data_IF_314089871692
#
_entry.id   IF_314089871692
#
_cell.length_a   1.000
_cell.length_b   1.000
_cell.length_c   1.000
_cell.angle_alpha   90.00
_cell.angle_beta   90.00
_cell.angle_gamma   90.00
#
_symmetry.space_group_name_H-M   'P 1'
#
loop_
_entity.id
_entity.type
_entity.pdbx_description
1 polymer ?
#
# COMPACT_ATOMS: atom_id res chain seq x y z
N UNK A 1 -7.38 19.14 16.20
CA UNK A 1 -6.59 17.96 16.29
C UNK A 1 -6.92 16.54 17.26
N UNK A 2 -8.02 16.75 17.59
CA UNK A 2 -8.87 15.63 18.76
C UNK A 2 -9.28 14.31 17.85
N UNK A 3 -9.94 14.24 16.84
CA UNK A 3 -10.35 13.29 15.98
C UNK A 3 -9.48 12.44 15.66
N UNK A 4 -8.38 12.48 15.03
CA UNK A 4 -7.40 11.50 14.74
C UNK A 4 -6.77 10.41 16.65
N UNK A 5 -6.66 11.39 17.43
CA UNK A 5 -6.10 10.86 19.02
C UNK A 5 -7.26 10.36 19.50
N UNK A 6 -8.37 10.53 19.59
CA UNK A 6 -9.76 9.77 20.20
C UNK A 6 -9.92 8.31 19.36
N UNK A 7 -9.50 8.34 18.05
CA UNK A 7 -10.57 7.68 17.15
C UNK A 7 -8.91 6.07 17.61
N UNK A 8 -7.92 6.83 17.59
CA UNK A 8 -6.58 6.04 18.26
C UNK A 8 -6.88 5.29 19.54
N UNK A 9 -6.87 6.46 20.41
CA UNK A 9 -7.20 5.67 22.17
C UNK A 9 -8.59 4.99 21.97
N UNK A 10 -9.66 4.88 20.84
CA UNK A 10 -10.67 3.58 21.24
C UNK A 10 -10.53 2.65 20.82
N UNK A 11 -9.06 2.18 20.19
CA UNK A 11 -8.35 0.82 19.86
C UNK A 11 -7.64 0.13 21.06
N UNK A 12 -7.25 0.76 22.41
CA UNK A 12 -6.90 1.06 22.91
C UNK A 12 -7.61 0.49 24.61
N UNK A 13 -7.30 -0.64 25.10
CA UNK A 13 -8.06 -1.41 26.12
C UNK A 13 -7.65 -0.84 27.58
N UNK A 14 -8.39 -0.59 28.70
CA UNK A 14 -8.09 -0.35 29.85
C UNK A 14 -6.93 -0.97 30.69
N UNK A 15 -6.31 -2.27 29.81
CA UNK A 15 -5.17 -2.57 29.93
C UNK A 15 -3.75 -2.80 29.13
N UNK A 16 -4.16 -1.28 28.89
CA UNK A 16 -3.23 -0.37 27.87
C UNK A 16 -2.78 -1.47 26.43
N UNK A 17 -3.62 -2.44 26.45
CA UNK A 17 -3.16 -3.25 25.46
C UNK A 17 -4.27 -2.84 23.98
N UNK A 18 -3.34 -3.26 22.83
CA UNK A 18 -4.08 -2.89 21.62
C UNK A 18 -5.02 -4.21 20.90
N UNK A 19 -6.61 -3.99 21.03
CA UNK A 19 -7.30 -4.67 20.37
C UNK A 19 -6.77 -5.49 19.00
N UNK A 20 -7.24 -6.39 18.85
CA UNK A 20 -7.35 -7.21 17.93
C UNK A 20 -7.78 -7.16 16.64
N UNK A 21 -6.82 -6.43 15.78
CA UNK A 21 -7.26 -6.46 14.42
C UNK A 21 -7.76 -7.38 13.65
N UNK A 22 -7.72 -8.65 13.67
CA UNK A 22 -8.12 -9.67 12.74
C UNK A 22 -9.47 -9.71 12.57
N UNK A 23 -10.78 -8.94 12.11
CA UNK A 23 -11.39 -8.66 12.40
C UNK A 23 -11.97 -7.78 11.39
N UNK A 24 -11.07 -7.06 10.89
CA UNK A 24 -10.75 -5.76 10.22
C UNK A 24 -10.05 -6.29 8.57
N UNK A 25 -10.81 -6.06 7.51
CA UNK A 25 -10.71 -6.01 6.18
C UNK A 25 -9.57 -4.56 5.55
N UNK A 26 -8.10 -4.95 5.92
CA UNK A 26 -8.06 -3.33 5.51
C UNK A 26 -7.63 -3.13 4.04
N UNK A 27 -8.06 -2.52 3.37
CA UNK A 27 -7.92 -1.83 1.60
C UNK A 27 -7.74 -0.78 1.58
N UNK A 28 -6.68 -0.60 0.67
CA UNK A 28 -5.65 0.83 0.27
C UNK A 28 -5.67 1.00 -1.30
N UNK A 29 -5.51 2.20 -1.78
CA UNK A 29 -5.31 2.33 -3.01
C UNK A 29 -4.03 3.22 -3.55
N UNK A 30 -2.99 2.72 -3.94
CA UNK A 30 -2.00 2.67 -4.30
C UNK A 30 -1.68 3.47 -5.48
N UNK A 31 -0.93 4.27 -6.07
CA UNK A 31 -0.30 5.16 -7.30
C UNK A 31 0.87 4.20 -7.92
N UNK A 32 1.40 3.40 -8.73
CA UNK A 32 2.34 2.88 -9.16
C UNK A 32 2.61 3.29 -10.36
N UNK A 33 3.80 4.11 -10.61
CA UNK A 33 4.78 5.02 -11.48
C UNK A 33 5.57 3.75 -12.44
N UNK A 34 5.01 4.04 -13.48
CA UNK A 34 5.46 2.73 -14.29
C UNK A 34 7.45 3.30 -14.90
N UNK A 35 7.82 3.98 -13.71
CA UNK A 35 9.16 4.07 -14.06
C UNK A 35 10.16 3.40 -13.27
N UNK A 36 11.51 3.18 -14.01
CA UNK A 36 12.09 2.81 -13.26
C UNK A 36 12.85 4.23 -11.93
N UNK A 37 12.89 3.84 -11.04
CA UNK A 37 13.10 4.74 -10.16
C UNK A 37 14.55 5.73 -10.31
N UNK A 38 15.82 4.85 -10.61
CA UNK A 38 17.22 5.11 -11.06
C UNK A 38 17.42 4.49 -12.24
N UNK A 39 17.55 4.97 -13.16
CA UNK A 39 18.14 4.51 -14.38
C UNK A 39 19.76 5.15 -14.30
N UNK A 40 20.49 4.31 -14.42
CA UNK A 40 21.76 4.68 -14.21
C UNK A 40 22.66 4.46 -15.30
N UNK A 41 23.17 5.59 -16.69
CA UNK A 41 23.78 4.98 -17.89
C UNK A 41 24.96 5.48 -17.50
N UNK A 42 26.16 4.08 -17.94
CA UNK A 42 27.82 4.31 -18.00
C UNK A 42 27.60 4.60 -19.42
N UNK A 43 28.32 6.08 -19.63
CA UNK A 43 28.77 6.83 -20.73
C UNK A 43 29.95 6.26 -20.46
N UNK A 44 30.71 6.07 -21.92
CA UNK A 44 32.13 6.02 -22.38
C UNK A 44 32.86 7.76 -22.92
N UNK A 45 33.14 8.39 -22.49
CA UNK A 45 34.24 9.22 -22.45
C UNK A 45 34.21 9.72 -24.34
N UNK A 46 33.15 10.88 -24.72
CA UNK A 46 33.14 11.06 -26.39
C UNK A 46 31.56 10.94 -26.56
N UNK A 47 30.94 10.01 -25.68
CA UNK A 47 29.68 9.87 -26.36
C UNK A 47 28.64 10.56 -25.62
N UNK A 48 27.50 10.87 -26.49
CA UNK A 48 26.22 11.36 -25.85
C UNK A 48 25.55 11.11 -24.64
N UNK A 49 25.03 12.14 -24.00
CA UNK A 49 24.52 11.98 -22.28
C UNK A 49 23.00 11.04 -22.85
N UNK A 50 22.25 10.27 -22.41
CA UNK A 50 21.06 9.51 -23.20
C UNK A 50 20.03 10.44 -22.76
N UNK A 51 19.47 11.04 -24.01
CA UNK A 51 18.00 12.10 -23.93
C UNK A 51 17.34 12.04 -22.34
N UNK A 52 17.07 12.48 -21.84
CA UNK A 52 15.95 12.65 -20.27
C UNK A 52 14.56 12.69 -21.21
N UNK A 53 14.28 11.44 -21.59
CA UNK A 53 12.62 11.51 -22.05
C UNK A 53 11.51 11.89 -21.30
N UNK A 54 11.38 12.57 -20.63
CA UNK A 54 10.49 12.89 -19.26
C UNK A 54 10.32 13.70 -18.93
N UNK A 55 9.78 15.14 -19.37
CA UNK A 55 9.80 16.25 -18.91
C UNK A 55 8.75 16.73 -17.50
N UNK A 56 8.00 15.94 -17.27
CA UNK A 56 7.16 16.25 -16.30
C UNK A 56 6.14 14.92 -15.82
N UNK A 57 6.30 14.39 -14.60
CA UNK A 57 5.57 13.46 -13.83
C UNK A 57 4.14 12.99 -14.57
N UNK A 58 3.56 13.77 -15.26
CA UNK A 58 1.95 13.57 -15.73
C UNK A 58 2.30 13.23 -16.94
N UNK A 59 3.24 12.94 -17.72
CA UNK A 59 3.46 11.73 -18.79
C UNK A 59 3.90 10.45 -18.49
N UNK A 60 3.99 10.23 -17.47
CA UNK A 60 4.53 8.79 -16.64
C UNK A 60 3.37 8.09 -16.65
N UNK A 61 3.22 6.92 -17.04
CA UNK A 61 1.93 6.08 -17.34
C UNK A 61 1.89 5.57 -15.35
N UNK A 62 0.69 5.95 -15.17
CA UNK A 62 0.40 5.52 -13.57
C UNK A 62 -0.38 4.67 -13.36
N UNK A 63 -0.32 3.06 -12.82
CA UNK A 63 -1.64 2.68 -12.39
C UNK A 63 -1.84 2.68 -10.71
N UNK A 64 -2.98 2.52 -10.64
CA UNK A 64 -3.46 2.14 -9.49
C UNK A 64 -3.88 0.68 -9.20
N UNK A 65 -3.34 0.28 -8.18
CA UNK A 65 -3.53 -0.89 -7.46
C UNK A 65 -4.64 -0.67 -6.36
N UNK A 66 -5.67 -1.35 -6.26
CA UNK A 66 -6.56 -1.75 -5.30
C UNK A 66 -6.28 -3.28 -4.48
N UNK A 67 -5.95 -3.07 -3.28
CA UNK A 67 -5.77 -4.07 -2.40
C UNK A 67 -5.95 -4.12 -1.32
N UNK A 68 -6.38 -5.85 -1.10
CA UNK A 68 -6.87 -5.88 0.80
C UNK A 68 -6.03 -6.51 1.49
N UNK A 69 -5.66 -6.47 2.69
CA UNK A 69 -4.95 -7.67 3.61
C UNK A 69 -5.74 -7.44 4.84
N UNK A 70 -5.84 -9.13 4.74
CA UNK A 70 -6.40 -9.76 6.17
C UNK A 70 -5.41 -10.68 6.76
N UNK A 71 -5.85 -11.10 8.03
CA UNK A 71 -4.80 -11.89 8.81
C UNK A 71 -5.70 -13.50 8.07
N UNK A 72 -4.07 -14.49 8.27
CA UNK A 72 -4.74 -16.04 7.88
C UNK A 72 -5.66 -16.54 8.12
N UNK A 73 -6.04 -15.81 8.83
CA UNK A 73 -7.64 -16.93 9.48
C UNK A 73 -8.55 -16.57 9.06
N UNK A 74 -8.49 -15.40 8.24
CA UNK A 74 -10.01 -15.00 7.97
C UNK A 74 -10.27 -15.89 6.76
N UNK A 75 -9.96 -16.41 5.73
CA UNK A 75 -10.34 -17.64 5.00
C UNK A 75 -10.69 -18.73 5.60
N UNK A 76 -10.34 -19.32 6.74
CA UNK A 76 -10.65 -20.28 7.28
C UNK A 76 -12.22 -20.12 8.05
N UNK A 77 -12.32 -18.65 8.31
CA UNK A 77 -13.52 -18.08 8.86
C UNK A 77 -14.47 -18.34 8.09
N UNK A 78 -14.14 -17.35 6.78
CA UNK A 78 -15.12 -17.16 5.71
C UNK A 78 -15.59 -18.83 5.48
N UNK A 79 -14.81 -19.89 5.28
CA UNK A 79 -15.42 -20.77 4.59
C UNK A 79 -15.89 -21.72 5.97
N UNK A 80 -16.04 -21.46 6.91
CA UNK A 80 -16.82 -21.96 7.69
C UNK A 80 -18.16 -21.49 8.59
N UNK A 81 -18.18 -19.83 7.77
CA UNK A 81 -19.76 -19.54 7.75
C UNK A 81 -20.10 -20.25 6.70
N UNK A 82 -19.61 -20.31 4.81
CA UNK A 82 -20.59 -20.85 4.36
C UNK A 82 -20.81 -21.99 4.53
N UNK A 83 -20.01 -23.26 4.87
CA UNK A 83 -20.34 -24.51 5.57
C UNK A 83 -21.47 -24.90 6.96
N UNK A 84 -21.54 -23.51 7.55
CA UNK A 84 -22.53 -23.82 8.24
C UNK A 84 -24.35 -23.17 7.92
N UNK A 85 -24.21 -22.74 7.01
CA UNK A 85 -25.14 -22.06 6.18
C UNK A 85 -25.71 -23.53 4.95
#
# INVERSE_FOLDING_TARGET
MYFRSKWALSFISSDLTVANMENYVHVDEKWFFLKVAKCTFYGVTGETPPPRVVKNKNFIIKVIVLSHMHDTNFYNKINNISNNT
#
